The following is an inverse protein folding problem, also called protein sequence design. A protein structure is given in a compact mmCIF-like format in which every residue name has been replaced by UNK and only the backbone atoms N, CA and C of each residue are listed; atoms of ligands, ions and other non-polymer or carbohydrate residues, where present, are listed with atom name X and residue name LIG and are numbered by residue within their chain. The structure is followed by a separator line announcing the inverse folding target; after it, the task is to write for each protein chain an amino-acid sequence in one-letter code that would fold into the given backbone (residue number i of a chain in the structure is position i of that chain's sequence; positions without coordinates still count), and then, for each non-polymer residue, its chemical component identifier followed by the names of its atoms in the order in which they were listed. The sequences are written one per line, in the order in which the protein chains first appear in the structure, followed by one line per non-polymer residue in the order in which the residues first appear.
data_IF_427835372819
#
_entry.id   IF_427835372819
#
_cell.length_a   1.000
_cell.length_b   1.000
_cell.length_c   1.000
_cell.angle_alpha   90.00
_cell.angle_beta   90.00
_cell.angle_gamma   90.00
#
_symmetry.space_group_name_H-M   'P 1'
#
loop_
_entity.id
_entity.type
_entity.pdbx_description
1 polymer ?
#
# COMPACT_ATOMS: atom_id res chain seq x y z
N UNK A 1 13.10 -24.47 20.51
CA UNK A 1 12.61 -23.14 19.63
C UNK A 1 13.55 -22.36 20.39
N UNK A 2 15.17 -21.51 19.39
CA UNK A 2 16.15 -20.70 20.02
C UNK A 2 15.08 -19.31 19.92
N UNK A 3 15.28 -18.62 21.73
CA UNK A 3 14.56 -17.28 21.24
C UNK A 3 15.96 -16.60 21.26
N UNK A 4 16.40 -15.32 20.63
CA UNK A 4 16.85 -14.63 20.33
C UNK A 4 17.02 -13.85 21.79
N UNK A 5 18.24 -13.31 22.16
CA UNK A 5 18.19 -12.47 23.86
C UNK A 5 17.36 -11.18 23.75
N UNK A 6 16.57 -10.84 23.10
CA UNK A 6 15.78 -9.90 22.68
C UNK A 6 14.51 -10.65 22.93
N UNK A 7 13.96 -11.85 23.39
CA UNK A 7 12.43 -12.09 23.38
C UNK A 7 11.57 -12.48 22.25
N UNK A 8 12.43 -12.32 20.87
CA UNK A 8 11.34 -12.18 19.97
C UNK A 8 11.52 -13.60 19.18
N UNK A 9 10.12 -13.64 18.38
CA UNK A 9 10.98 -15.18 17.28
C UNK A 9 11.73 -14.78 16.44
N UNK A 10 12.47 -15.43 16.42
CA UNK A 10 14.20 -15.91 15.69
C UNK A 10 12.88 -15.92 14.04
N UNK A 11 13.30 -14.88 13.16
CA UNK A 11 13.00 -15.17 11.82
C UNK A 11 13.64 -16.40 11.22
N UNK A 12 12.67 -17.80 10.79
CA UNK A 12 13.53 -18.81 10.59
C UNK A 12 14.88 -18.59 10.05
N UNK A 13 16.15 -19.50 10.06
CA UNK A 13 17.18 -19.08 10.01
C UNK A 13 17.69 -19.43 8.45
N UNK A 14 16.23 -19.47 7.11
CA UNK A 14 16.88 -19.35 6.18
C UNK A 14 16.45 -18.24 5.44
N UNK A 15 15.44 -17.99 5.78
CA UNK A 15 14.46 -16.86 4.72
C UNK A 15 15.28 -15.69 4.49
N UNK A 16 15.87 -15.36 3.41
CA UNK A 16 17.03 -13.93 3.03
C UNK A 16 16.29 -12.31 3.39
N UNK A 17 16.80 -11.87 4.22
CA UNK A 17 16.33 -10.43 4.68
C UNK A 17 15.71 -9.77 3.15
N UNK A 18 14.16 -9.59 3.19
CA UNK A 18 13.66 -9.05 2.21
C UNK A 18 14.32 -7.80 1.70
N UNK A 19 14.63 -6.52 2.40
CA UNK A 19 15.65 -5.64 2.05
C UNK A 19 16.88 -5.61 1.77
N UNK A 20 17.73 -5.51 0.61
CA UNK A 20 18.85 -5.37 -0.10
C UNK A 20 19.78 -4.29 0.80
N UNK A 21 20.96 -4.78 2.00
CA UNK A 21 21.89 -4.08 2.60
C UNK A 21 22.21 -2.83 1.85
N UNK A 22 22.59 -1.88 2.41
CA UNK A 22 23.11 -0.79 1.69
C UNK A 22 21.85 0.41 0.25
N UNK A 23 21.13 -0.23 0.59
CA UNK A 23 19.94 -0.14 -0.38
C UNK A 23 19.47 1.36 0.47
N UNK A 24 19.33 2.33 -0.87
CA UNK A 24 18.25 3.90 -0.99
C UNK A 24 17.15 3.66 -1.69
N UNK A 25 16.28 4.06 -1.08
CA UNK A 25 14.67 3.49 -1.82
C UNK A 25 13.64 3.79 -1.36
N UNK A 26 12.67 4.18 -1.87
CA UNK A 26 11.40 4.77 -1.39
C UNK A 26 10.21 4.42 -2.33
N UNK A 27 8.94 3.70 -1.52
CA UNK A 27 7.81 3.51 -1.94
C UNK A 27 6.85 4.31 -1.66
N UNK A 28 5.98 4.88 -2.48
CA UNK A 28 4.59 5.38 -1.65
C UNK A 28 3.41 4.72 -2.32
N UNK A 29 2.85 3.95 -1.04
CA UNK A 29 1.81 2.74 -1.47
C UNK A 29 0.18 4.16 -1.23
N UNK A 30 -0.27 3.36 -1.94
CA UNK A 30 -1.92 4.33 -2.43
C UNK A 30 -2.60 3.55 -2.67
N UNK A 31 -3.80 3.05 -1.66
CA UNK A 31 -5.13 2.14 -1.66
C UNK A 31 -6.09 2.75 -2.73
N UNK A 32 -7.01 1.92 -3.38
CA UNK A 32 -7.24 2.74 -4.62
C UNK A 32 -8.91 3.45 -4.51
N UNK A 33 -8.95 3.85 -5.36
CA UNK A 33 -10.35 4.95 -4.66
C UNK A 33 -11.52 4.31 -4.54
N UNK A 34 -12.44 5.05 -4.22
CA UNK A 34 -14.12 4.45 -3.68
C UNK A 34 -14.36 3.53 -5.15
N UNK A 35 -14.92 2.18 -4.84
CA UNK A 35 -15.55 1.09 -5.70
C UNK A 35 -16.84 0.72 -5.51
N UNK A 36 -17.51 0.02 -6.66
CA UNK A 36 -18.97 0.45 -6.24
C UNK A 36 -19.44 -0.77 -5.67
N UNK A 37 -18.55 -1.71 -5.17
CA UNK A 37 -18.90 -2.69 -4.16
C UNK A 37 -18.81 -2.16 -2.61
N UNK A 38 -17.60 -1.12 -2.11
CA UNK A 38 -17.59 -0.22 -1.11
C UNK A 38 -18.87 0.79 -0.50
N UNK A 39 -19.36 1.22 -2.23
CA UNK A 39 -20.50 1.67 -1.76
C UNK A 39 -21.99 0.59 -1.07
N UNK A 40 -21.71 -0.40 -2.30
CA UNK A 40 -22.76 -1.54 -2.09
C UNK A 40 -22.87 -2.10 -0.60
N UNK A 41 -21.32 -2.22 0.01
CA UNK A 41 -21.01 -2.42 1.43
C UNK A 41 -20.90 -4.09 1.75
N UNK A 42 -20.16 -4.77 0.41
CA UNK A 42 -20.03 -5.60 0.10
C UNK A 42 -18.83 -6.31 0.00
N UNK A 43 -18.33 -7.28 0.65
CA UNK A 43 -16.99 -7.74 0.46
C UNK A 43 -16.28 -7.79 -0.58
N UNK A 44 -15.02 -7.01 -0.59
CA UNK A 44 -14.55 -7.35 -2.44
C UNK A 44 -13.75 -8.49 -2.77
N UNK A 45 -12.51 -8.29 -1.91
CA UNK A 45 -11.32 -9.30 -1.77
C UNK A 45 -11.13 -9.19 -3.37
N UNK A 46 -10.84 -10.66 -4.19
CA UNK A 46 -10.08 -10.06 -5.73
C UNK A 46 -11.56 -10.21 -6.46
N UNK A 47 -12.35 -10.14 -5.90
CA UNK A 47 -14.11 -10.06 -7.10
C UNK A 47 -13.42 -8.40 -7.73
N UNK A 48 -13.49 -8.04 -9.09
CA UNK A 48 -13.72 -7.64 -9.70
C UNK A 48 -15.32 -6.05 -10.03
N UNK A 49 -14.57 -5.12 -9.13
CA UNK A 49 -14.99 -3.85 -8.55
C UNK A 49 -14.65 -2.72 -9.72
N UNK A 50 -15.50 -1.92 -10.43
CA UNK A 50 -15.00 -0.66 -10.91
C UNK A 50 -14.82 0.68 -9.82
N UNK A 51 -14.02 1.43 -10.26
CA UNK A 51 -14.13 2.83 -9.90
C UNK A 51 -15.75 3.68 -9.59
N UNK A 52 -16.40 3.79 -8.68
CA UNK A 52 -17.40 5.34 -9.05
C UNK A 52 -16.63 6.36 -9.20
N UNK A 53 -17.47 6.74 -9.87
CA UNK A 53 -17.33 8.61 -9.75
C UNK A 53 -16.75 9.47 -8.95
N UNK A 54 -17.04 9.16 -8.02
CA UNK A 54 -16.39 9.80 -6.83
C UNK A 54 -15.03 9.10 -6.25
N UNK A 55 -14.77 7.59 -6.54
CA UNK A 55 -13.22 6.92 -6.81
C UNK A 55 -12.26 7.30 -7.90
N UNK A 56 -12.68 8.28 -9.05
CA UNK A 56 -12.17 8.49 -10.13
C UNK A 56 -11.70 9.79 -9.24
N UNK A 57 -12.23 10.73 -8.86
CA UNK A 57 -12.12 11.80 -8.59
C UNK A 57 -11.05 12.09 -7.35
N UNK A 58 -11.42 10.82 -5.90
CA UNK A 58 -10.37 10.52 -5.22
C UNK A 58 -9.09 10.53 -5.98
N UNK A 59 -8.81 9.31 -6.79
CA UNK A 59 -7.94 9.06 -7.45
C UNK A 59 -6.96 9.94 -7.96
N UNK A 60 -7.98 11.27 -8.99
CA UNK A 60 -7.19 11.82 -9.79
C UNK A 60 -7.03 13.32 -8.63
N UNK A 61 -7.34 13.33 -7.53
CA UNK A 61 -6.57 14.49 -6.04
C UNK A 61 -5.06 13.93 -5.96
N UNK A 62 -5.60 12.42 -5.73
CA UNK A 62 -3.96 11.87 -5.07
C UNK A 62 -3.01 11.69 -6.25
N UNK A 63 -3.31 11.60 -7.62
CA UNK A 63 -2.48 11.73 -8.85
C UNK A 63 -1.67 13.44 -8.64
N UNK A 64 -2.38 14.53 -8.47
CA UNK A 64 -2.11 15.60 -8.61
C UNK A 64 -1.71 15.83 -7.50
N UNK A 65 -1.57 15.17 -5.90
CA UNK A 65 -0.95 15.44 -5.16
C UNK A 65 0.77 14.84 -4.81
N UNK A 66 0.58 13.51 -5.36
CA UNK A 66 1.51 12.88 -5.84
C UNK A 66 2.53 13.98 -6.74
N UNK A 67 2.04 14.07 -7.52
CA UNK A 67 2.64 14.74 -8.89
C UNK A 67 3.28 16.38 -8.37
N UNK A 68 2.96 16.86 -7.14
CA UNK A 68 3.21 18.25 -6.62
C UNK A 68 3.90 18.27 -5.50
N UNK A 69 4.41 16.68 -5.12
CA UNK A 69 4.97 16.38 -3.58
C UNK A 69 5.76 17.73 -3.29
N UNK A 70 6.53 18.26 -4.09
CA UNK A 70 7.57 19.41 -3.77
C UNK A 70 6.53 20.52 -3.18
N UNK A 71 5.11 20.94 -3.50
CA UNK A 71 4.45 21.90 -2.74
C UNK A 71 4.33 21.84 -1.22
N UNK A 72 4.34 23.14 -0.87
CA UNK A 72 3.49 22.95 0.60
C UNK A 72 2.15 22.22 0.90
N UNK A 73 2.16 21.36 1.63
CA UNK A 73 3.01 21.12 2.46
C UNK A 73 3.70 20.09 1.49
N UNK A 74 5.31 19.93 1.93
CA UNK A 74 5.97 19.04 1.62
C UNK A 74 5.84 17.12 1.82
N UNK A 75 5.72 16.37 0.64
CA UNK A 75 5.29 15.10 0.96
C UNK A 75 6.75 14.47 1.08
N UNK A 76 7.41 13.35 2.13
CA UNK A 76 8.72 13.13 2.12
C UNK A 76 8.94 11.90 0.81
N UNK A 77 8.89 12.72 -0.41
CA UNK A 77 8.84 11.58 -1.68
C UNK A 77 10.10 12.25 -2.72
N UNK A 78 11.01 11.18 -3.29
CA UNK A 78 12.15 12.01 -3.89
C UNK A 78 11.88 13.09 -5.28
N UNK A 79 12.80 13.56 -5.31
CA UNK A 79 12.19 15.10 -6.09
C UNK A 79 12.14 14.32 -8.04
N UNK A 80 12.69 13.27 -8.41
CA UNK A 80 12.81 12.78 -9.44
C UNK A 80 11.67 12.27 -10.07
N UNK A 81 11.07 11.41 -11.06
CA UNK A 81 9.78 10.47 -11.32
C UNK A 81 10.42 9.18 -11.15
N UNK A 82 9.05 8.75 -10.36
CA UNK A 82 9.36 7.26 -10.42
C UNK A 82 9.36 6.34 -11.09
N UNK A 83 10.18 5.58 -11.27
CA UNK A 83 10.59 4.45 -11.53
C UNK A 83 9.45 3.39 -12.17
N UNK A 84 8.66 3.46 -11.52
CA UNK A 84 7.66 2.47 -12.36
C UNK A 84 6.38 3.37 -11.11
N UNK A 85 5.39 2.93 -11.47
CA UNK A 85 3.73 2.41 -11.04
C UNK A 85 3.60 1.35 -10.83
N UNK A 86 3.76 0.59 -9.99
CA UNK A 86 3.66 -1.17 -9.71
C UNK A 86 2.11 -1.28 -9.21
N UNK A 87 0.78 -1.91 -9.68
CA UNK A 87 -0.26 -2.48 -8.93
C UNK A 87 -1.10 -3.46 -9.14
N UNK A 88 -1.79 -3.59 -8.41
CA UNK A 88 -2.68 -4.77 -8.52
C UNK A 88 -3.12 -4.56 -9.80
N UNK A 89 -3.44 -5.85 -10.47
CA UNK A 89 -4.35 -6.14 -11.61
C UNK A 89 -5.59 -6.02 -11.37
N UNK A 90 -6.61 -6.09 -10.74
CA UNK A 90 -7.99 -5.37 -10.98
C UNK A 90 -8.38 -3.71 -10.74
N UNK A 91 -9.55 -3.93 -11.72
CA UNK A 91 -9.79 -2.84 -12.42
C UNK A 91 -9.84 -1.41 -11.49
N UNK A 92 -10.41 -0.88 -10.16
CA UNK A 92 -10.17 -0.76 -9.21
C UNK A 92 -8.92 0.04 -9.01
N UNK A 93 -7.84 -0.71 -9.01
CA UNK A 93 -6.09 -0.27 -8.84
C UNK A 93 -5.79 0.12 -10.15
N UNK A 94 -5.80 -0.50 -10.98
CA UNK A 94 -5.26 0.12 -12.93
C UNK A 94 -5.84 0.94 -13.19
N UNK A 95 -7.04 1.47 -12.81
CA UNK A 95 -8.20 2.66 -13.36
C UNK A 95 -6.67 3.90 -12.23
N UNK A 96 -7.05 3.93 -10.87
CA UNK A 96 -6.52 4.60 -10.15
C UNK A 96 -4.99 4.74 -10.26
N UNK A 97 -4.16 4.13 -10.80
CA UNK A 97 -2.63 3.44 -11.20
C UNK A 97 -2.42 4.68 -12.70
N UNK A 98 -3.47 4.18 -13.36
CA UNK A 98 -2.82 4.97 -14.66
C UNK A 98 -3.42 6.38 -14.17
N UNK A 99 -4.42 6.96 -13.38
CA UNK A 99 -4.45 8.51 -13.34
C UNK A 99 -2.89 8.73 -12.67
N UNK A 100 -2.57 8.22 -11.61
CA UNK A 100 -1.60 8.23 -11.08
C UNK A 100 -0.15 8.39 -11.84
N UNK A 101 -0.22 7.18 -12.96
CA UNK A 101 1.25 7.76 -13.67
C UNK A 101 0.98 8.63 -14.76
N UNK A 102 -0.27 8.88 -15.44
CA UNK A 102 -0.17 10.26 -16.35
C UNK A 102 -0.03 11.79 -15.47
N UNK A 103 -0.14 11.52 -14.41
CA UNK A 103 0.38 12.69 -13.66
C UNK A 103 1.86 12.80 -13.19
N UNK A 104 1.97 11.61 -12.81
CA UNK A 104 3.83 12.02 -12.50
C UNK A 104 5.17 11.84 -13.90
N UNK A 105 4.38 11.20 -14.94
CA UNK A 105 5.03 11.45 -16.27
C UNK A 105 4.99 12.67 -17.11
N UNK A 106 4.25 13.36 -16.40
CA UNK A 106 4.19 15.03 -17.71
C UNK A 106 5.26 15.69 -16.85
N UNK A 107 5.90 16.22 -17.72
CA UNK A 107 7.16 16.98 -17.61
C UNK A 107 6.86 18.11 -17.52
N UNK A 108 7.70 19.03 -16.32
CA UNK A 108 7.64 20.35 -15.76
C UNK A 108 8.34 21.27 -16.97
N UNK A 109 7.90 22.26 -17.60
CA UNK A 109 8.24 23.28 -18.30
C UNK A 109 8.17 22.66 -19.48
N UNK A 110 8.77 23.80 -20.82
CA UNK A 110 8.12 23.73 -21.98
C UNK A 110 9.30 23.00 -22.92
N UNK A 111 10.61 22.21 -21.99
CA UNK A 111 11.64 21.78 -22.60
C UNK A 111 11.41 19.98 -22.24
N UNK A 112 10.62 20.22 -21.21
CA UNK A 112 10.80 18.91 -20.51
C UNK A 112 10.41 17.43 -21.61
N UNK A 113 11.28 16.79 -21.62
CA UNK A 113 10.90 15.28 -22.56
C UNK A 113 10.11 14.63 -21.66
N UNK A 114 8.81 14.52 -22.49
CA UNK A 114 7.60 13.34 -21.69
C UNK A 114 8.49 11.99 -21.68
N UNK A 115 8.68 11.71 -19.99
CA UNK A 115 9.44 10.20 -19.49
C UNK A 115 7.75 9.63 -19.09
N UNK A 116 7.32 8.46 -19.88
CA UNK A 116 6.43 7.77 -19.74
C UNK A 116 6.75 6.89 -18.32
N UNK A 117 6.14 7.16 -17.00
CA UNK A 117 6.07 6.45 -16.28
C UNK A 117 5.45 4.79 -16.75
N UNK A 118 6.55 3.59 -16.29
CA UNK A 118 5.86 1.93 -16.75
C UNK A 118 4.98 2.21 -15.81
N UNK A 119 4.06 1.75 -16.23
CA UNK A 119 2.70 0.96 -15.53
C UNK A 119 2.77 -0.48 -15.18
N UNK A 120 2.72 -1.04 -14.05
CA UNK A 120 3.59 -2.37 -14.33
C UNK A 120 2.62 -3.27 -13.40
N UNK A 121 1.49 -3.92 -14.10
CA UNK A 121 0.69 -4.73 -13.08
C UNK A 121 1.54 -6.54 -12.30
N UNK A 122 0.74 -5.96 -10.90
CA UNK A 122 2.30 -7.36 -10.22
C UNK A 122 0.94 -7.73 -9.43
N UNK A 123 0.76 -9.41 -9.87
CA UNK A 123 -0.35 -10.22 -9.35
C UNK A 123 -0.55 -10.33 -7.72
N UNK A 124 1.23 -10.36 -7.15
CA UNK A 124 1.39 -10.42 -5.58
C UNK A 124 0.93 -9.32 -4.37
N UNK A 125 0.24 -8.59 -5.64
CA UNK A 125 -0.59 -6.86 -4.99
C UNK A 125 -2.46 -7.59 -5.12
N UNK A 126 -2.54 -8.34 -5.35
CA UNK A 126 -3.83 -8.62 -5.25
C UNK A 126 -4.85 -8.14 -3.89
N UNK A 127 -5.69 -8.23 -3.78
CA UNK A 127 -6.06 -8.04 -2.44
C UNK A 127 -6.07 -9.93 -1.83
N UNK A 128 -6.21 -9.68 -0.41
CA UNK A 128 -6.68 -10.99 0.15
C UNK A 128 -7.89 -11.35 -0.31
N UNK A 129 -7.58 -12.68 -0.95
CA UNK A 129 -8.53 -13.39 -1.67
C UNK A 129 -10.08 -13.62 -0.22
N UNK A 130 -11.11 -13.80 -0.45
CA UNK A 130 -12.02 -13.66 0.61
C UNK A 130 -12.82 -14.63 -0.08
N UNK A 131 -12.49 -15.43 -0.63
CA UNK A 131 -13.44 -17.01 -1.05
C UNK A 131 -15.25 -16.50 -0.50
N UNK A 132 -16.09 -17.01 -0.02
CA UNK A 132 -17.04 -17.01 -0.16
C UNK A 132 -17.39 -16.04 0.31
N UNK A 133 -16.70 -15.02 0.61
CA UNK A 133 -17.75 -13.64 1.22
C UNK A 133 -17.27 -12.89 0.19
N UNK A 134 -16.56 -13.07 -1.21
CA UNK A 134 -16.57 -12.24 -2.47
C UNK A 134 -18.22 -11.58 -2.78
N UNK A 135 -18.61 -10.13 -2.60
CA UNK A 135 -19.95 -9.84 -3.40
C UNK A 135 -21.05 -10.08 -2.37
N UNK A 136 -20.60 -10.76 -1.50
CA UNK A 136 -21.54 -11.16 -0.28
C UNK A 136 -21.57 -9.67 -0.06
N UNK A 137 -23.13 -8.98 1.52
CA UNK A 137 -22.98 -7.85 2.22
C UNK A 137 -22.73 -8.35 3.43
N UNK A 138 -21.92 -7.64 4.31
CA UNK A 138 -21.45 -8.20 5.81
C UNK A 138 -22.72 -8.80 6.55
N UNK A 139 -24.37 -8.13 6.26
CA UNK A 139 -25.15 -8.75 6.97
C UNK A 139 -25.40 -10.37 6.95
N UNK A 140 -25.32 -10.50 5.34
CA UNK A 140 -25.21 -12.24 5.26
C UNK A 140 -23.89 -12.83 5.54
N UNK A 141 -22.80 -12.46 5.17
CA UNK A 141 -21.78 -12.82 5.99
C UNK A 141 -21.75 -12.90 7.57
N UNK A 142 -22.39 -12.40 8.19
CA UNK A 142 -22.36 -12.43 9.96
C UNK A 142 -23.43 -13.64 9.95
N UNK A 143 -24.68 -13.81 9.34
CA UNK A 143 -25.72 -14.85 9.44
C UNK A 143 -25.22 -15.98 9.31
N UNK A 144 -24.23 -16.10 8.14
CA UNK A 144 -23.89 -17.43 7.80
C UNK A 144 -22.49 -17.95 8.32
N UNK A 145 -21.58 -16.79 8.73
CA UNK A 145 -20.17 -17.52 9.47
C UNK A 145 -20.02 -16.31 10.29
N UNK A 146 -20.93 -16.07 11.41
CA UNK A 146 -20.48 -15.08 12.82
C UNK A 146 -19.35 -15.31 13.19
N UNK A 147 -18.94 -16.72 13.43
CA UNK A 147 -18.21 -16.82 14.45
C UNK A 147 -17.19 -16.55 14.14
N UNK A 148 -16.56 -17.29 12.78
CA UNK A 148 -15.61 -16.72 11.77
C UNK A 148 -15.01 -15.91 11.46
N UNK A 149 -15.88 -15.33 11.20
CA UNK A 149 -15.83 -13.64 10.87
C UNK A 149 -14.77 -13.00 11.80
N UNK A 150 -16.03 -13.68 13.64
CA UNK A 150 -15.70 -12.37 14.05
C UNK A 150 -13.87 -13.21 15.30
N UNK A 151 -13.80 -14.56 14.82
CA UNK A 151 -12.57 -15.05 15.28
C UNK A 151 -11.35 -13.78 14.12
N UNK A 152 -12.00 -14.20 12.50
CA UNK A 152 -10.93 -13.23 11.87
C UNK A 152 -10.60 -12.16 12.56
N UNK A 153 -11.36 -11.22 12.80
CA UNK A 153 -11.33 -10.65 13.55
C UNK A 153 -9.79 -9.79 14.48
N UNK A 154 -10.40 -10.79 15.00
CA UNK A 154 -9.54 -11.18 16.98
C UNK A 154 -8.09 -11.68 16.65
N UNK A 155 -8.39 -12.83 15.84
CA UNK A 155 -6.98 -13.25 15.63
C UNK A 155 -7.16 -14.12 13.90
N UNK A 156 -6.45 -13.39 13.00
CA UNK A 156 -6.72 -13.35 11.47
C UNK A 156 -5.43 -14.38 10.90
N UNK A 157 -4.53 -14.67 11.80
CA UNK A 157 -4.19 -15.85 11.81
C UNK A 157 -4.39 -16.89 11.75
N UNK A 158 -5.40 -17.33 12.43
CA UNK A 158 -6.11 -18.57 12.89
C UNK A 158 -7.57 -18.68 12.22
N UNK A 159 -7.88 -17.73 11.41
CA UNK A 159 -9.17 -17.66 10.72
C UNK A 159 -8.95 -16.77 9.57
N UNK A 160 -9.76 -17.48 8.53
CA UNK A 160 -9.96 -16.73 6.79
C UNK A 160 -11.18 -16.59 6.07
N UNK A 161 -11.91 -16.32 5.47
CA UNK A 161 -12.95 -16.61 4.19
C UNK A 161 -13.09 -18.27 3.97
N UNK A 162 -13.73 -19.29 4.01
CA UNK A 162 -13.85 -20.47 2.96
C UNK A 162 -13.54 -20.14 1.78
N UNK A 163 -12.70 -21.03 1.72
CA UNK A 163 -12.36 -20.36 -0.22
C UNK A 163 -11.60 -19.44 -0.23
N UNK A 164 -10.96 -18.64 0.72
CA UNK A 164 -10.02 -17.52 0.33
C UNK A 164 -8.69 -18.07 0.92
N UNK A 165 -7.37 -16.81 1.10
CA UNK A 165 -6.42 -16.82 1.43
C UNK A 165 -5.99 -16.51 3.01
N UNK A 166 -5.30 -17.45 3.80
CA UNK A 166 -4.75 -16.80 5.03
C UNK A 166 -4.26 -15.80 4.52
N UNK A 167 -3.02 -15.04 5.75
CA UNK A 167 -2.68 -13.89 5.47
C UNK A 167 -1.03 -15.02 5.44
N UNK A 168 -0.90 -16.00 5.45
CA UNK A 168 0.79 -16.05 5.40
C UNK A 168 0.72 -16.59 3.78
N UNK A 169 -0.28 -17.10 3.52
CA UNK A 169 0.07 -17.16 2.04
C UNK A 169 -0.09 -15.62 1.25
N UNK A 170 -0.82 -14.98 1.94
CA UNK A 170 -0.74 -13.32 1.36
C UNK A 170 0.41 -12.93 1.60
N UNK A 171 1.38 -13.07 2.85
CA UNK A 171 2.53 -12.76 3.15
C UNK A 171 3.60 -13.00 2.07
N UNK A 172 3.61 -14.61 1.91
CA UNK A 172 4.35 -14.98 0.53
C UNK A 172 4.84 -14.27 -0.47
N UNK A 173 3.30 -13.68 -1.36
CA UNK A 173 3.02 -13.49 -2.43
C UNK A 173 3.73 -12.35 -2.54
N UNK A 174 3.33 -11.38 -1.51
CA UNK A 174 3.59 -9.81 -1.15
C UNK A 174 5.13 -9.81 -1.02
N UNK A 175 6.01 -10.58 -0.31
CA UNK A 175 7.35 -10.80 0.05
C UNK A 175 8.15 -11.11 -1.22
N UNK A 176 6.93 -12.21 -2.18
CA UNK A 176 7.69 -11.91 -3.50
C UNK A 176 7.93 -11.07 -4.53
N UNK A 177 6.65 -10.06 -4.67
CA UNK A 177 6.41 -9.05 -5.50
C UNK A 177 7.34 -7.90 -4.78
N UNK A 178 7.39 -7.32 -3.30
CA UNK A 178 8.40 -6.34 -3.08
C UNK A 178 10.05 -7.11 -3.56
N UNK A 179 10.11 -8.05 -3.47
CA UNK A 179 11.49 -8.99 -3.74
C UNK A 179 11.90 -8.19 -5.33
N UNK A 180 10.75 -8.19 -5.95
CA UNK A 180 10.73 -7.71 -7.57
C UNK A 180 11.16 -6.23 -7.37
N UNK A 181 10.48 -5.55 -6.66
CA UNK A 181 10.27 -3.96 -7.01
C UNK A 181 11.38 -3.57 -6.30
N UNK A 182 11.85 -4.33 -5.18
CA UNK A 182 13.31 -3.97 -4.71
C UNK A 182 14.40 -4.10 -5.56
N UNK A 183 14.43 -4.85 -6.11
CA UNK A 183 15.63 -5.71 -7.68
C UNK A 183 15.49 -4.39 -7.81
N UNK A 184 14.59 -4.04 -8.59
CA UNK A 184 14.40 -2.75 -10.24
C UNK A 184 15.18 -1.65 -9.31
N UNK A 185 14.77 -1.17 -8.12
CA UNK A 185 14.87 0.00 -7.67
C UNK A 185 16.64 -0.20 -7.38
N UNK A 186 17.31 -1.23 -6.69
CA UNK A 186 18.57 -1.38 -6.48
C UNK A 186 19.43 -1.43 -7.65
N UNK A 187 18.94 -1.84 -9.45
CA UNK A 187 19.39 -1.81 -10.54
C UNK A 187 19.50 -0.22 -10.66
N UNK A 188 19.18 0.91 -10.09
CA UNK A 188 19.39 2.15 -10.77
C UNK A 188 19.92 2.89 -9.03
N UNK A 189 19.78 2.71 -8.28
CA UNK A 189 20.42 3.12 -6.96
C UNK A 189 21.55 3.51 -7.24
N UNK A 190 22.64 4.64 -7.02
CA UNK A 190 23.60 4.76 -6.62
C UNK A 190 24.12 4.05 -5.27
N UNK A 191 25.43 4.13 -5.63
CA UNK A 191 26.01 3.90 -3.71
C UNK A 191 26.56 4.18 -2.98
N UNK A 192 25.10 4.29 -1.89
CA UNK A 192 25.35 5.49 -0.97
C UNK A 192 27.10 5.78 -0.24
N UNK A 193 27.53 7.12 -0.95
CA UNK A 193 28.55 7.73 -0.63
C UNK A 193 29.14 6.91 0.49
N UNK A 194 30.48 6.67 0.95
CA UNK A 194 31.03 6.37 2.16
C UNK A 194 31.30 7.32 3.10
N UNK A 195 30.63 7.34 4.10
CA UNK A 195 30.89 8.34 5.54
C UNK A 195 29.57 9.01 5.45
N UNK A 196 28.48 8.34 5.08
CA UNK A 196 27.01 9.43 5.73
C UNK A 196 27.18 8.82 6.78
N UNK A 197 26.89 9.99 7.84
CA UNK A 197 26.63 9.63 9.03
C UNK A 197 25.08 8.86 9.07
N UNK A 198 25.12 7.99 10.06
CA UNK A 198 24.05 7.22 10.61
C UNK A 198 22.80 8.57 11.49
N UNK A 199 23.53 9.34 11.30
CA UNK A 199 22.73 10.68 12.27
C UNK A 199 21.07 10.41 11.82
N UNK A 200 20.41 9.86 12.70
CA UNK A 200 18.78 9.95 12.60
C UNK A 200 18.39 11.54 12.40
N UNK A 201 19.28 12.49 11.60
CA UNK A 201 18.83 13.55 10.88
C UNK A 201 17.30 13.18 10.03
N UNK A 202 16.48 14.32 10.93
CA UNK A 202 14.99 14.10 9.80
C UNK A 202 15.30 15.19 8.67
N UNK A 203 15.29 14.98 7.44
CA UNK A 203 16.10 15.73 6.25
C UNK A 203 14.89 16.10 5.55
N UNK A 204 14.09 17.30 6.11
CA UNK A 204 12.59 18.06 5.41
C UNK A 204 12.92 18.04 3.93
N UNK A 205 13.93 17.97 3.34
CA UNK A 205 14.34 17.93 1.92
C UNK A 205 14.31 16.61 0.92
N UNK A 206 13.59 16.44 -0.34
CA UNK A 206 13.30 15.64 -0.93
C UNK A 206 14.57 15.04 -1.67
N UNK A 207 14.62 13.63 -1.35
CA UNK A 207 15.75 12.95 -1.48
C UNK A 207 15.84 12.65 -3.02
N UNK A 208 16.84 11.96 -3.71
CA UNK A 208 17.31 12.04 -4.98
C UNK A 208 17.32 10.30 -4.96
N UNK A 209 17.11 9.74 -4.32
CA UNK A 209 16.27 8.14 -4.86
C UNK A 209 15.77 7.67 -5.33
N UNK A 210 16.29 6.33 -5.79
CA UNK A 210 15.13 5.94 -6.56
C UNK A 210 13.90 5.53 -5.46
N UNK A 211 12.85 5.54 -6.54
CA UNK A 211 11.56 4.75 -5.85
C UNK A 211 10.47 5.09 -6.69
N UNK A 212 9.35 4.17 -6.45
CA UNK A 212 8.30 3.52 -6.88
C UNK A 212 6.96 3.56 -6.28
N UNK A 213 5.79 3.57 -7.10
CA UNK A 213 4.46 3.86 -6.48
C UNK A 213 3.94 2.38 -6.29
N UNK A 214 2.97 2.20 -5.69
CA UNK A 214 2.62 0.80 -5.37
C UNK A 214 1.23 1.14 -4.83
N UNK A 215 0.22 0.39 -5.77
CA UNK A 215 -1.48 0.82 -5.81
C UNK A 215 -2.12 -0.32 -5.82
N UNK A 216 -2.49 -0.51 -4.38
CA UNK A 216 -3.48 -1.85 -4.46
C UNK A 216 -4.59 -1.53 -3.27
N UNK A 217 -4.60 -2.36 -2.41
CA UNK A 217 -5.81 -2.39 -1.39
C UNK A 217 -5.33 -2.13 0.28
N UNK A 218 -6.50 -2.80 1.30
CA UNK A 218 -6.42 -2.60 2.22
C UNK A 218 -5.88 -3.74 3.06
N UNK A 219 -6.20 -4.71 2.67
CA UNK A 219 -5.55 -6.17 3.65
C UNK A 219 -4.19 -6.19 2.94
N UNK A 220 -4.15 -6.26 1.42
CA UNK A 220 -2.63 -6.45 1.20
C UNK A 220 -2.17 -5.56 1.58
N UNK A 221 -1.58 -4.26 1.98
CA UNK A 221 -1.16 -3.50 1.82
C UNK A 221 -1.08 -3.15 3.57
N UNK A 222 -1.61 -3.83 4.36
CA UNK A 222 -1.26 -4.08 6.01
C UNK A 222 -0.17 -5.51 5.89
N UNK A 223 -0.50 -5.70 5.52
CA UNK A 223 0.76 -7.20 4.87
C UNK A 223 1.90 -6.57 4.32
N UNK A 224 1.77 -5.88 3.60
CA UNK A 224 2.74 -5.31 2.61
C UNK A 224 3.68 -4.34 3.62
N UNK A 225 2.96 -3.43 4.40
CA UNK A 225 3.24 -2.44 5.42
C UNK A 225 4.26 -3.32 6.59
N UNK A 226 3.57 -4.28 6.93
CA UNK A 226 4.22 -5.31 8.23
C UNK A 226 5.45 -6.09 7.55
N UNK A 227 5.96 -6.53 6.31
CA UNK A 227 6.91 -7.45 5.44
C UNK A 227 7.98 -6.14 5.13
N UNK A 228 7.49 -5.27 4.91
CA UNK A 228 8.80 -4.11 4.84
C UNK A 228 9.28 -3.12 6.01
N UNK A 229 8.17 -3.21 7.29
CA UNK A 229 9.18 -3.10 8.83
C UNK A 229 9.44 -4.36 9.30
N UNK A 230 9.42 -5.18 8.93
CA UNK A 230 9.76 -6.23 9.70
C UNK A 230 9.11 -6.77 10.68
N UNK A 231 7.78 -6.40 10.71
CA UNK A 231 6.81 -6.76 12.17
C UNK A 231 6.12 -7.62 11.56
N UNK A 232 5.58 -8.53 12.92
CA UNK A 232 4.81 -10.03 12.47
C UNK A 232 3.74 -9.39 11.83
N UNK A 233 2.85 -10.51 11.81
CA UNK A 233 2.03 -10.60 11.07
C UNK A 233 0.29 -10.60 12.49
N UNK A 234 0.68 -10.95 13.29
CA UNK A 234 -0.30 -10.78 14.27
C UNK A 234 -0.22 -8.77 14.46
N UNK A 235 0.10 -8.47 14.01
CA UNK A 235 0.15 -6.78 13.46
C UNK A 235 -0.58 -6.03 12.69
N UNK A 236 -1.58 -7.42 12.16
CA UNK A 236 -2.11 -6.98 10.84
C UNK A 236 -3.63 -6.06 11.02
N UNK A 237 -4.03 -5.17 12.07
CA UNK A 237 -4.96 -4.84 12.19
C UNK A 237 -4.47 -2.67 12.60
N UNK A 238 -3.03 -3.11 12.79
CA UNK A 238 -2.42 -1.96 13.41
C UNK A 238 -2.34 -0.84 12.47
N UNK A 239 -2.15 -1.07 11.51
CA UNK A 239 -2.15 0.31 10.23
C UNK A 239 -3.28 0.37 8.97
N UNK A 240 -4.41 1.10 9.36
CA UNK A 240 -5.50 1.25 8.79
C UNK A 240 -5.07 1.92 7.22
N UNK A 241 -5.34 1.46 6.01
CA UNK A 241 -5.47 2.19 4.72
C UNK A 241 -6.68 2.77 4.65
N UNK A 242 -6.95 4.34 4.48
CA UNK A 242 -8.02 5.02 4.08
C UNK A 242 -8.05 4.90 1.96
N UNK A 243 -9.49 4.71 1.25
CA UNK A 243 -8.94 5.17 0.05
C UNK A 243 -8.62 5.93 -0.52
N UNK A 244 -7.53 6.17 -1.20
CA UNK A 244 -6.74 6.97 -1.80
C UNK A 244 -5.76 7.72 -0.84
N UNK A 245 -5.92 7.19 0.50
CA UNK A 245 -4.58 7.42 1.37
C UNK A 245 -3.33 7.03 0.86
N UNK A 246 -2.37 8.09 1.21
CA UNK A 246 -0.62 7.82 0.91
C UNK A 246 -0.42 7.84 2.19
N UNK A 247 0.63 6.42 2.16
CA UNK A 247 1.83 6.21 2.63
C UNK A 247 2.78 5.79 2.38
N UNK A 248 4.17 6.35 3.03
CA UNK A 248 5.58 6.27 2.21
C UNK A 248 6.34 5.88 3.28
N UNK A 249 6.96 4.88 2.60
CA UNK A 249 7.89 3.91 3.47
C UNK A 249 9.11 4.67 2.17
N UNK A 250 10.35 4.64 3.32
CA UNK A 250 11.99 5.32 2.89
C UNK A 250 12.60 4.11 3.12
N UNK A 251 13.67 3.81 2.54
CA UNK A 251 14.78 2.98 3.00
C UNK A 251 16.00 3.35 2.97
N UNK A 252 17.00 3.69 4.24
CA UNK A 252 17.93 3.85 4.32
C UNK A 252 19.18 2.97 4.62
N UNK A 253 19.66 2.64 3.86
CA UNK A 253 21.17 1.63 4.14
C UNK A 253 20.35 0.20 4.66
N UNK A 254 19.70 -0.20 3.54
CA UNK A 254 18.48 -1.55 3.74
C UNK A 254 17.98 -1.15 5.10
N UNK A 255 17.38 -0.51 5.75
CA UNK A 255 16.57 0.05 6.65
C UNK A 255 15.33 0.92 6.46
N UNK A 256 13.93 0.00 7.08
CA UNK A 256 13.47 0.83 6.76
C UNK A 256 12.97 1.73 7.54
N UNK A 257 11.68 2.80 7.01
CA UNK A 257 11.73 4.12 8.15
C UNK A 257 10.44 4.35 7.03
N UNK A 258 9.00 4.75 8.33
CA UNK A 258 7.32 4.79 8.35
C UNK A 258 7.47 6.93 7.89
N UNK A 259 7.97 7.01 6.96
CA UNK A 259 8.22 8.73 7.13
C UNK A 259 6.54 9.36 7.00
N UNK A 260 5.19 8.93 6.34
CA UNK A 260 3.66 9.48 6.17
C UNK A 260 3.20 8.04 6.39
N UNK A 261 1.76 7.70 7.28
CA UNK A 261 0.91 6.83 7.16
C UNK A 261 0.00 7.90 6.53
N UNK A 262 -0.79 7.15 5.79
CA UNK A 262 -2.59 7.02 5.73
C UNK A 262 -2.96 8.80 5.39
N UNK A 263 -2.02 9.29 4.72
CA UNK A 263 -2.13 10.98 4.62
C UNK A 263 -3.41 10.59 3.26
N UNK A 264 -4.35 12.18 3.94
CA UNK A 264 -6.15 12.08 3.01
C UNK A 264 -5.87 13.54 3.11
N UNK A 265 -5.49 14.38 3.58
CA UNK A 265 -5.18 15.72 3.65
C UNK A 265 -6.14 16.25 2.39
N UNK A 266 -5.21 15.89 0.97
CA UNK A 266 -5.44 16.23 -0.38
C UNK A 266 -7.41 15.75 -1.20
N UNK A 267 -7.99 15.07 0.26
CA UNK A 267 -8.93 14.73 -0.27
C UNK A 267 -10.54 15.28 0.43
N UNK A 268 -9.34 16.40 1.26
CA UNK A 268 -11.06 17.58 2.04
C UNK A 268 -11.79 18.40 1.28
N UNK A 269 -11.86 18.64 -0.08
CA UNK A 269 -12.71 18.55 -0.38
C UNK A 269 -14.18 17.42 -0.81
N UNK A 270 -13.57 16.72 -0.87
CA UNK A 270 -14.63 15.28 -1.10
C UNK A 270 -15.01 14.63 -0.08
N UNK A 271 -14.77 15.50 1.15
CA UNK A 271 -15.15 14.95 2.36
C UNK A 271 -16.53 15.70 2.72
N UNK A 272 -17.55 15.44 3.02
CA UNK A 272 -18.95 16.01 3.57
C UNK A 272 -19.23 15.34 5.18
N UNK A 273 -19.96 15.81 5.49
CA UNK A 273 -20.32 15.38 6.74
C UNK A 273 -21.18 13.71 6.46
N UNK A 274 -21.69 13.67 5.88
CA UNK A 274 -23.13 12.63 5.30
C UNK A 274 -21.73 11.54 4.71
N UNK A 275 -20.47 12.21 4.41
CA UNK A 275 -19.84 11.12 3.74
C UNK A 275 -19.10 10.15 4.79
N UNK A 276 -18.48 11.27 5.84
CA UNK A 276 -17.62 10.54 6.76
C UNK A 276 -18.63 9.98 7.99
N UNK A 277 -19.74 10.34 8.05
CA UNK A 277 -20.37 9.19 8.87
C UNK A 277 -20.91 7.77 8.04
N UNK A 278 -20.67 7.94 7.14
CA UNK A 278 -20.92 6.84 6.11
C UNK A 278 -19.69 5.81 6.30
N UNK A 279 -18.51 6.29 6.04
CA UNK A 279 -17.13 6.29 6.29
C UNK A 279 -17.35 5.37 7.68
N UNK A 280 -17.10 5.78 8.59
CA UNK A 280 -17.46 5.66 10.03
C UNK A 280 -17.98 4.09 10.17
N UNK A 281 -19.43 4.33 9.74
CA UNK A 281 -20.46 3.21 9.70
C UNK A 281 -20.05 2.00 9.15
N UNK A 282 -18.92 2.10 7.90
CA UNK A 282 -18.64 0.74 7.21
C UNK A 282 -17.63 0.32 7.83
N UNK A 283 -16.42 1.26 8.55
CA UNK A 283 -15.18 1.01 9.34
C UNK A 283 -16.11 0.04 10.55
N UNK A 284 -17.15 0.48 10.94
CA UNK A 284 -17.62 -0.13 12.26
C UNK A 284 -18.21 -1.59 11.69
N UNK A 285 -18.72 -1.89 10.17
CA UNK A 285 -19.12 -3.05 9.83
C UNK A 285 -18.25 -4.03 9.56
N UNK A 286 -17.20 -3.76 9.83
CA UNK A 286 -15.77 -4.46 9.45
C UNK A 286 -15.69 -4.88 7.80
N UNK A 287 -16.81 -4.28 6.85
CA UNK A 287 -16.41 -4.44 5.84
C UNK A 287 -15.10 -3.70 5.22
N UNK A 288 -14.01 -4.69 4.35
CA UNK A 288 -13.11 -4.57 4.03
C UNK A 288 -12.79 -3.88 2.70
#
# INVERSE_FOLDING_TARGET
MSEDQTGHPALPPDEPALLPPGLDATFAMVRHGESEWIVKGLFQGQGDSPLTERGRRQALLTARRIARRGRRPVMPLPSGAPLAVIHSPLARTTETATLIARAVSSGRGDDAVETAVPLVPEPGLLEIGQGEWEGLPGKEIVERWGDLLERWRFDPLSAWAPGGESLREVDARVRTALRRALADLATVAEPAPAGRSQVLGYQDSPGTEPWSVLVAHDGVFKVTLLALLGLPLDRFWTFPFALCGITVVEIRNGRPRLRLHNATDHLSELQTVATQERDDARRRSGAL
#
